data_IF_730989504566
#
_entry.id   IF_730989504566
#
_cell.length_a   1.000
_cell.length_b   1.000
_cell.length_c   1.000
_cell.angle_alpha   90.00
_cell.angle_beta   90.00
_cell.angle_gamma   90.00
#
_symmetry.space_group_name_H-M   'P 1'
#
loop_
_entity.id
_entity.type
_entity.pdbx_description
1 polymer ?
#
# COMPACT_ATOMS: atom_id res chain seq x y z
N UNK A 1 61.60 23.61 -22.40
CA UNK A 1 59.65 23.75 -21.15
C UNK A 1 59.59 22.18 -21.55
N UNK A 2 60.20 21.36 -20.74
CA UNK A 2 59.84 21.41 -19.17
C UNK A 2 58.65 20.02 -18.99
N UNK A 3 58.94 19.14 -18.71
CA UNK A 3 59.04 17.76 -17.52
C UNK A 3 57.64 17.45 -17.33
N UNK A 4 57.40 16.04 -17.51
CA UNK A 4 58.12 14.74 -16.67
C UNK A 4 56.72 14.67 -15.74
N UNK A 5 56.59 13.47 -15.66
CA UNK A 5 56.62 12.30 -14.52
C UNK A 5 55.35 11.82 -14.43
N UNK A 6 55.07 10.13 -14.21
CA UNK A 6 53.81 9.33 -13.20
C UNK A 6 52.82 9.28 -13.29
N UNK A 7 52.41 8.36 -13.28
CA UNK A 7 52.22 6.78 -12.97
C UNK A 7 51.55 6.51 -11.78
N UNK A 8 50.85 5.49 -11.98
CA UNK A 8 50.06 4.33 -10.84
C UNK A 8 48.50 5.09 -10.61
N UNK A 9 47.80 3.71 -10.51
CA UNK A 9 47.13 2.87 -9.23
C UNK A 9 45.49 2.59 -10.12
N UNK A 10 45.18 1.78 -10.03
CA UNK A 10 44.32 0.04 -9.92
C UNK A 10 43.00 1.07 -9.25
N UNK A 11 41.45 0.75 -9.83
CA UNK A 11 41.44 -0.77 -10.63
C UNK A 11 39.95 -0.56 -10.60
N UNK A 12 39.53 -1.70 -11.36
CA UNK A 12 38.72 -2.46 -11.99
C UNK A 12 37.65 -2.30 -10.84
N UNK A 13 35.82 -2.04 -11.19
CA UNK A 13 34.94 -2.62 -10.07
C UNK A 13 33.66 -3.13 -11.30
N UNK A 14 34.47 -4.28 -12.12
CA UNK A 14 32.78 -5.12 -12.56
C UNK A 14 32.91 -5.93 -11.22
N UNK A 15 31.82 -5.51 -10.45
CA UNK A 15 30.62 -6.48 -9.35
C UNK A 15 29.88 -6.63 -10.45
N UNK A 16 30.23 -8.05 -10.71
CA UNK A 16 28.52 -8.92 -11.00
C UNK A 16 27.81 -9.16 -9.62
N UNK A 17 26.30 -8.22 -9.66
CA UNK A 17 25.61 -9.16 -8.96
C UNK A 17 25.02 -10.95 -9.14
N UNK A 18 25.98 -11.34 -7.92
CA UNK A 18 25.91 -12.70 -7.53
C UNK A 18 25.00 -12.94 -6.79
N UNK A 19 23.64 -13.28 -7.31
CA UNK A 19 22.30 -13.71 -6.67
C UNK A 19 22.48 -15.07 -6.10
N UNK A 20 23.41 -15.41 -5.28
CA UNK A 20 23.76 -16.71 -4.65
C UNK A 20 24.05 -16.81 -3.32
N UNK A 21 23.14 -16.12 -2.38
CA UNK A 21 23.37 -16.42 -0.74
C UNK A 21 22.13 -16.24 -0.24
N UNK A 22 21.03 -17.35 -0.30
CA UNK A 22 20.21 -18.46 0.34
C UNK A 22 20.31 -19.65 0.33
N UNK A 23 21.57 -20.17 1.11
CA UNK A 23 21.69 -20.98 1.57
C UNK A 23 22.72 -21.14 3.17
N UNK A 24 21.91 -21.37 4.24
CA UNK A 24 22.06 -21.93 5.49
C UNK A 24 20.94 -21.73 6.16
N UNK A 25 19.87 -22.39 6.40
CA UNK A 25 19.05 -23.31 7.02
C UNK A 25 18.82 -24.67 7.19
N UNK A 26 19.64 -25.63 7.98
CA UNK A 26 19.74 -26.95 8.16
C UNK A 26 19.98 -27.52 7.03
N UNK A 27 20.65 -28.89 7.41
CA UNK A 27 21.37 -30.03 6.90
C UNK A 27 20.51 -31.37 6.25
N UNK A 28 21.92 -32.00 5.04
CA UNK A 28 21.72 -32.88 4.42
C UNK A 28 20.27 -33.67 4.25
N UNK A 29 19.41 -34.03 3.26
CA UNK A 29 19.50 -35.35 2.21
C UNK A 29 19.01 -34.88 1.21
N UNK A 30 19.09 -35.33 0.09
CA UNK A 30 19.05 -35.03 -1.43
C UNK A 30 17.56 -35.12 -1.96
N UNK A 31 16.82 -34.85 -2.55
CA UNK A 31 16.27 -35.59 -3.93
C UNK A 31 15.76 -33.60 -4.80
N UNK A 32 16.06 -33.69 -5.82
CA UNK A 32 15.79 -32.61 -6.94
C UNK A 32 14.98 -31.33 -6.88
N UNK A 33 15.18 -30.28 -7.54
CA UNK A 33 14.46 -28.88 -7.55
C UNK A 33 13.10 -28.68 -7.65
N UNK A 34 12.20 -28.59 -7.11
CA UNK A 34 10.92 -28.41 -7.25
C UNK A 34 11.12 -26.84 -7.21
N UNK A 35 10.76 -26.22 -8.37
CA UNK A 35 10.57 -24.30 -8.01
C UNK A 35 10.26 -24.01 -6.72
N UNK A 36 10.75 -23.04 -6.08
CA UNK A 36 10.74 -22.43 -4.85
C UNK A 36 9.71 -21.48 -4.84
N UNK A 37 8.36 -22.01 -4.73
CA UNK A 37 7.33 -21.39 -4.38
C UNK A 37 7.50 -20.76 -3.53
N UNK A 38 7.80 -18.92 -3.36
CA UNK A 38 7.67 -18.46 -2.14
C UNK A 38 6.34 -18.74 -1.44
N UNK A 39 6.51 -19.13 -0.38
CA UNK A 39 5.55 -19.26 0.54
C UNK A 39 5.28 -17.57 0.98
N UNK A 40 3.72 -17.55 0.49
CA UNK A 40 3.40 -15.80 1.40
C UNK A 40 3.23 -15.90 2.62
N UNK A 41 3.45 -14.54 2.92
CA UNK A 41 3.37 -14.86 4.50
C UNK A 41 2.97 -13.34 4.74
N UNK A 42 2.80 -12.77 6.16
CA UNK A 42 3.01 -11.41 6.35
C UNK A 42 3.69 -11.22 6.72
N UNK A 43 3.83 -9.84 6.21
CA UNK A 43 4.86 -9.18 6.95
C UNK A 43 5.42 -9.16 8.05
N UNK A 44 6.61 -9.63 8.12
CA UNK A 44 7.43 -9.09 9.26
C UNK A 44 8.48 -8.32 9.67
N UNK A 45 8.30 -7.40 10.80
CA UNK A 45 8.85 -6.89 11.00
C UNK A 45 9.56 -6.31 12.88
N UNK A 46 11.02 -6.76 12.61
CA UNK A 46 11.58 -7.14 14.08
C UNK A 46 10.43 -8.20 14.69
N UNK A 47 9.67 -8.45 15.96
CA UNK A 47 8.84 -8.91 16.43
C UNK A 47 7.35 -8.94 16.61
N UNK A 48 7.22 -8.41 15.69
CA UNK A 48 5.71 -7.71 15.03
C UNK A 48 5.45 -8.42 13.46
N UNK A 49 4.38 -9.38 13.83
CA UNK A 49 3.62 -9.46 12.15
C UNK A 49 2.91 -8.50 11.95
N UNK A 50 2.83 -7.54 11.05
CA UNK A 50 1.95 -6.97 10.10
C UNK A 50 0.57 -7.26 9.63
N UNK A 51 0.23 -7.36 9.73
CA UNK A 51 -1.44 -8.13 8.68
C UNK A 51 -1.32 -7.30 7.25
N UNK A 52 -0.09 -7.81 6.85
CA UNK A 52 -0.27 -7.29 5.15
C UNK A 52 0.03 -8.26 4.89
N UNK A 53 -0.09 -8.76 3.60
CA UNK A 53 0.36 -9.95 2.91
C UNK A 53 0.88 -9.44 1.54
N UNK A 54 2.45 -9.29 1.44
CA UNK A 54 3.04 -9.02 -0.14
C UNK A 54 3.00 -9.78 -1.21
N UNK A 55 1.69 -9.63 -2.10
CA UNK A 55 1.76 -10.72 -3.20
C UNK A 55 2.88 -10.69 -4.09
N UNK A 56 3.83 -9.12 -4.22
CA UNK A 56 4.75 -9.28 -4.86
C UNK A 56 6.00 -8.14 -4.57
N UNK A 57 7.10 -7.98 -5.07
CA UNK A 57 8.02 -7.15 -4.94
C UNK A 57 8.57 -6.42 -6.45
N UNK A 58 8.48 -5.04 -6.26
CA UNK A 58 9.36 -4.14 -7.43
C UNK A 58 10.75 -4.72 -7.50
N UNK A 59 11.50 -2.87 -8.03
CA UNK A 59 10.64 -1.74 -8.39
C UNK A 59 9.66 -1.93 -9.75
N UNK A 60 8.70 -1.60 -9.76
CA UNK A 60 7.51 -1.38 -10.98
C UNK A 60 7.88 0.05 -11.39
N UNK A 61 8.63 -0.18 -13.09
CA UNK A 61 8.15 1.26 -13.91
C UNK A 61 6.81 1.06 -14.05
N UNK A 62 6.42 2.16 -14.68
CA UNK A 62 5.29 2.46 -15.51
C UNK A 62 4.28 1.41 -16.52
N UNK A 63 5.64 1.28 -17.25
CA UNK A 63 5.12 0.52 -18.13
C UNK A 63 4.91 -0.93 -17.74
N UNK A 64 5.76 -1.33 -16.74
CA UNK A 64 5.78 -2.63 -16.41
C UNK A 64 4.09 -3.23 -15.27
N UNK A 65 3.50 -1.94 -15.59
CA UNK A 65 2.04 -2.51 -14.54
C UNK A 65 1.10 -2.18 -15.87
N UNK A 66 0.75 -3.41 -15.89
CA UNK A 66 -0.43 -3.60 -16.92
C UNK A 66 -2.14 -3.68 -16.41
N UNK A 67 -2.62 -2.69 -16.77
CA UNK A 67 -4.14 -2.42 -16.06
C UNK A 67 -5.03 -2.95 -17.30
N UNK A 68 -5.81 -4.12 -17.06
CA UNK A 68 -7.03 -4.17 -17.48
C UNK A 68 -8.64 -4.09 -16.81
N UNK A 69 -9.59 -3.39 -17.90
CA UNK A 69 -10.60 -3.04 -17.12
C UNK A 69 -11.66 -3.53 -18.38
N UNK A 70 -12.50 -4.20 -17.14
CA UNK A 70 -14.14 -4.37 -18.09
C UNK A 70 -15.55 -4.04 -17.36
N UNK A 71 -15.65 -2.87 -17.59
CA UNK A 71 -17.23 -2.16 -17.51
C UNK A 71 -17.74 -2.53 -17.24
N UNK A 72 -17.66 -3.62 -17.06
CA UNK A 72 -19.78 -4.95 -16.79
C UNK A 72 -19.28 -4.88 -15.42
N UNK A 73 -20.47 -4.90 -14.40
CA UNK A 73 -21.28 -4.72 -13.22
C UNK A 73 -21.45 -6.10 -13.30
N UNK A 74 -21.01 -6.59 -11.71
CA UNK A 74 -20.81 -8.24 -11.46
C UNK A 74 -22.14 -7.65 -10.50
N UNK A 75 -23.07 -8.75 -10.37
CA UNK A 75 -24.18 -9.11 -9.70
C UNK A 75 -23.89 -9.52 -8.07
N UNK A 76 -23.52 -8.78 -7.09
CA UNK A 76 -23.31 -9.24 -6.13
C UNK A 76 -23.87 -10.40 -5.49
N UNK A 77 -23.72 -11.27 -4.71
CA UNK A 77 -24.51 -12.20 -3.57
C UNK A 77 -25.51 -11.77 -3.43
N UNK A 78 -27.23 -12.51 -3.21
CA UNK A 78 -28.18 -11.51 -2.62
C UNK A 78 -27.74 -11.07 -0.92
N UNK A 79 -27.12 -11.20 -0.20
CA UNK A 79 -26.75 -10.82 1.19
C UNK A 79 -26.14 -9.88 1.27
N UNK A 80 -25.06 -9.37 -0.24
CA UNK A 80 -24.42 -8.53 0.26
C UNK A 80 -25.46 -7.03 -0.85
N UNK A 81 -26.19 -7.65 -1.82
CA UNK A 81 -26.99 -6.63 -2.33
C UNK A 81 -28.31 -6.36 -0.84
N UNK A 82 -28.61 -7.10 -0.30
CA UNK A 82 -29.33 -6.85 0.84
C UNK A 82 -28.90 -5.60 2.24
N UNK A 83 -27.60 -5.85 2.51
CA UNK A 83 -26.54 -5.04 3.03
C UNK A 83 -26.76 -3.58 2.46
N UNK A 84 -26.31 -3.50 1.40
CA UNK A 84 -26.47 -2.56 -0.02
C UNK A 84 -27.75 -1.55 0.32
N UNK A 85 -29.13 -2.30 0.16
CA UNK A 85 -30.21 -2.18 0.07
C UNK A 85 -30.80 -1.43 1.25
N UNK A 86 -30.19 -1.65 2.49
CA UNK A 86 -30.25 -1.77 3.84
C UNK A 86 -29.60 -0.03 4.31
N UNK A 87 -27.99 0.04 3.92
CA UNK A 87 -27.55 1.12 3.71
C UNK A 87 -27.80 2.37 2.76
N UNK A 88 -28.71 2.12 1.92
CA UNK A 88 -29.18 3.05 0.83
C UNK A 88 -30.38 3.92 1.39
N UNK A 89 -31.17 2.61 2.27
CA UNK A 89 -32.65 2.90 2.57
C UNK A 89 -31.70 3.73 3.94
N UNK A 90 -31.16 3.59 4.70
CA UNK A 90 -30.85 4.24 6.13
C UNK A 90 -29.89 5.45 5.70
N UNK A 91 -28.83 5.58 4.36
CA UNK A 91 -28.34 6.79 4.17
C UNK A 91 -29.50 8.00 3.51
N UNK A 92 -30.66 7.64 2.86
CA UNK A 92 -32.07 8.05 2.43
C UNK A 92 -32.45 8.85 3.26
N UNK A 93 -33.03 8.18 4.58
CA UNK A 93 -33.89 8.40 5.88
C UNK A 93 -32.61 9.40 6.41
N UNK A 94 -31.74 9.11 6.31
CA UNK A 94 -30.71 10.55 7.46
C UNK A 94 -30.37 11.72 6.40
N UNK A 95 -30.37 11.22 5.48
CA UNK A 95 -30.62 12.50 4.56
C UNK A 95 -31.52 13.45 4.17
N UNK A 96 -32.71 13.02 4.45
CA UNK A 96 -34.17 13.51 4.28
C UNK A 96 -34.71 14.24 5.99
N UNK A 97 -33.46 13.93 7.21
CA UNK A 97 -33.94 14.60 8.56
C UNK A 97 -32.51 15.96 8.38
N UNK A 98 -31.73 15.87 7.25
CA UNK A 98 -30.55 17.21 7.02
C UNK A 98 -29.48 16.62 7.52
N UNK A 99 -29.50 14.88 7.81
CA UNK A 99 -28.24 14.59 9.13
C UNK A 99 -27.14 14.72 7.59
N UNK A 100 -25.90 15.07 8.24
CA UNK A 100 -24.49 14.70 7.24
C UNK A 100 -24.74 13.50 6.97
N UNK A 101 -24.42 13.03 5.39
CA UNK A 101 -24.57 11.47 4.78
C UNK A 101 -23.33 11.67 3.81
N UNK A 102 -22.51 10.37 4.24
CA UNK A 102 -21.57 9.99 2.78
C UNK A 102 -22.09 9.96 1.34
N UNK A 103 -20.83 10.81 0.44
CA UNK A 103 -21.48 10.94 -1.02
C UNK A 103 -20.85 9.22 -1.43
N UNK A 104 -21.66 8.81 -2.27
CA UNK A 104 -21.34 7.48 -2.71
C UNK A 104 -20.25 7.85 -4.78
N UNK A 105 -19.05 7.79 -3.80
CA UNK A 105 -17.56 7.84 -4.87
C UNK A 105 -17.77 6.92 -5.62
N UNK A 106 -16.99 7.13 -6.78
CA UNK A 106 -17.27 5.77 -8.12
C UNK A 106 -15.82 4.96 -8.01
N UNK A 107 -15.56 4.04 -7.70
CA UNK A 107 -13.93 3.00 -7.47
C UNK A 107 -14.03 2.33 -8.34
N UNK A 108 -12.92 1.39 -7.91
CA UNK A 108 -12.29 0.07 -8.95
C UNK A 108 -12.18 -1.14 -7.61
N UNK A 109 -13.11 -2.10 -7.99
CA UNK A 109 -12.79 -3.55 -7.46
C UNK A 109 -11.60 -4.09 -8.71
N UNK A 110 -10.75 -4.95 -7.44
CA UNK A 110 -9.71 -5.79 -8.20
C UNK A 110 -10.42 -6.88 -8.19
N UNK A 111 -10.04 -7.77 -9.23
CA UNK A 111 -10.92 -8.88 -9.89
C UNK A 111 -9.87 -10.21 -10.03
N UNK A 112 -9.07 -9.56 -10.80
CA UNK A 112 -7.99 -10.96 -10.10
C UNK A 112 -6.45 -9.82 -10.44
N UNK A 113 -5.68 -10.53 -10.10
CA UNK A 113 -3.46 -10.20 -10.60
C UNK A 113 -3.20 -11.20 -10.89
N UNK A 114 -2.06 -10.43 -11.66
CA UNK A 114 -0.88 -11.38 -12.31
C UNK A 114 0.42 -11.20 -11.72
N UNK A 115 1.27 -11.82 -10.80
CA UNK A 115 2.66 -11.93 -10.51
C UNK A 115 3.74 -12.77 -10.81
N UNK A 116 4.46 -12.44 -10.80
CA UNK A 116 6.46 -13.00 -11.19
C UNK A 116 6.42 -13.25 -12.98
N UNK A 117 5.62 -12.49 -13.53
CA UNK A 117 6.43 -11.87 -14.58
C UNK A 117 7.71 -11.06 -14.74
N UNK A 118 8.48 -11.47 -15.76
CA UNK A 118 9.69 -10.57 -16.00
C UNK A 118 9.86 -10.45 -17.64
N UNK A 119 10.04 -9.04 -17.32
CA UNK A 119 10.51 -8.82 -19.31
C UNK A 119 12.02 -8.25 -19.00
N UNK A 120 12.70 -8.40 -20.70
CA UNK A 120 13.94 -8.26 -20.73
C UNK A 120 14.96 -8.95 -20.43
N UNK A 121 16.13 -8.71 -20.85
CA UNK A 121 17.45 -9.36 -19.90
C UNK A 121 17.70 -8.92 -18.70
N UNK A 122 17.41 -7.83 -18.09
CA UNK A 122 17.22 -7.35 -16.64
C UNK A 122 16.24 -8.07 -15.50
N UNK A 123 15.57 -8.54 -16.27
CA UNK A 123 14.46 -9.65 -15.59
C UNK A 123 13.47 -8.53 -14.47
N UNK A 124 12.95 -7.50 -15.31
CA UNK A 124 12.59 -6.37 -14.59
C UNK A 124 10.55 -7.01 -14.07
N UNK A 125 10.47 -6.57 -12.90
CA UNK A 125 9.35 -7.20 -13.16
C UNK A 125 7.73 -6.97 -13.22
N UNK A 126 7.23 -7.38 -14.08
CA UNK A 126 5.88 -6.68 -14.30
C UNK A 126 4.78 -7.40 -13.58
N UNK A 127 3.92 -6.40 -13.23
CA UNK A 127 2.62 -6.59 -12.61
C UNK A 127 1.29 -6.45 -13.67
N UNK A 128 0.40 -7.25 -13.36
CA UNK A 128 -0.55 -7.03 -14.24
C UNK A 128 -1.86 -7.25 -13.06
N UNK A 129 -2.95 -6.26 -13.61
CA UNK A 129 -3.77 -5.97 -12.73
C UNK A 129 -5.26 -5.80 -13.81
N UNK A 130 -6.64 -6.59 -13.49
CA UNK A 130 -7.76 -6.46 -13.77
C UNK A 130 -8.59 -6.20 -12.95
N UNK A 131 -9.56 -5.21 -13.35
CA UNK A 131 -10.25 -5.04 -12.53
C UNK A 131 -11.72 -4.42 -12.79
N UNK A 132 -12.98 -3.73 -12.62
CA UNK A 132 -13.92 -3.86 -12.59
C UNK A 132 -14.75 -2.45 -11.90
N UNK A 133 -15.65 -1.56 -12.02
CA UNK A 133 -16.56 -0.87 -11.72
C UNK A 133 -16.45 -1.35 -10.36
N UNK A 134 -16.87 -0.28 -9.25
CA UNK A 134 -17.45 -0.98 -7.77
C UNK A 134 -17.70 1.03 -7.58
N UNK A 135 -18.10 1.02 -6.01
CA UNK A 135 -18.70 1.96 -5.55
C UNK A 135 -18.34 1.60 -4.05
N UNK A 136 -18.49 3.40 -3.18
CA UNK A 136 -18.29 3.87 -1.72
C UNK A 136 -18.87 2.99 -1.25
N UNK A 137 -20.23 2.89 -1.50
CA UNK A 137 -21.31 1.90 -0.73
C UNK A 137 -21.15 0.79 -0.45
N UNK A 138 -20.56 -0.30 -1.75
CA UNK A 138 -20.24 -1.39 -1.90
C UNK A 138 -19.15 -1.65 -0.91
N UNK A 139 -18.31 -0.72 -0.53
CA UNK A 139 -16.97 -1.19 -0.15
C UNK A 139 -17.71 -0.65 1.55
N UNK A 140 -18.70 0.30 2.04
CA UNK A 140 -18.92 0.15 3.91
C UNK A 140 -19.49 -1.19 3.97
N UNK A 141 -20.40 -1.82 2.59
CA UNK A 141 -21.08 -3.26 3.61
C UNK A 141 -20.21 -3.98 3.10
N UNK A 142 -19.43 -4.04 2.53
CA UNK A 142 -18.45 -5.38 1.67
C UNK A 142 -16.83 -5.11 3.17
N UNK A 143 -16.30 -4.44 2.75
CA UNK A 143 -14.78 -4.30 2.94
C UNK A 143 -14.56 -4.01 4.67
N UNK A 144 -14.86 -3.36 4.99
CA UNK A 144 -15.37 -2.32 6.38
C UNK A 144 -16.21 -2.78 7.52
N UNK A 145 -16.64 -4.27 6.56
CA UNK A 145 -17.95 -4.99 7.68
C UNK A 145 -17.73 -6.65 7.55
N UNK A 146 -16.91 -6.65 7.46
CA UNK A 146 -16.08 -8.36 7.09
C UNK A 146 -16.69 -9.44 8.20
N UNK A 147 -16.02 -8.56 9.60
CA UNK A 147 -16.66 -9.29 10.65
C UNK A 147 -17.43 -9.01 10.98
N UNK A 148 -18.69 -8.45 10.65
CA UNK A 148 -19.80 -7.79 11.34
C UNK A 148 -20.71 -9.01 10.86
N UNK A 149 -21.66 -9.67 11.97
CA UNK A 149 -22.62 -11.25 11.90
C UNK A 149 -23.68 -10.45 10.94
N UNK A 150 -23.61 -11.28 10.07
CA UNK A 150 -25.35 -11.46 8.97
C UNK A 150 -25.68 -12.67 9.06
N UNK A 151 -27.15 -12.73 9.05
CA UNK A 151 -27.94 -13.99 8.71
C UNK A 151 -28.09 -14.20 7.50
N UNK A 152 -27.53 -15.84 7.22
CA UNK A 152 -27.61 -16.47 6.09
C UNK A 152 -28.39 -17.79 6.03
N UNK A 153 -29.63 -17.94 5.87
CA UNK A 153 -30.25 -19.66 5.71
C UNK A 153 -30.87 -19.95 7.08
N UNK A 154 -31.10 -18.53 8.47
CA UNK A 154 -30.95 -18.80 9.59
C UNK A 154 -29.82 -19.56 10.31
N UNK A 155 -28.79 -19.65 9.61
CA UNK A 155 -27.00 -19.23 10.39
C UNK A 155 -26.52 -18.23 10.45
N UNK A 156 -26.10 -17.67 11.43
CA UNK A 156 -25.56 -16.15 11.66
C UNK A 156 -23.83 -16.99 11.62
N UNK A 157 -23.32 -16.08 10.55
CA UNK A 157 -21.95 -16.18 10.23
C UNK A 157 -21.29 -14.87 9.95
N UNK A 158 -20.13 -14.36 9.05
CA UNK A 158 -19.61 -13.25 8.55
C UNK A 158 -19.53 -13.12 6.95
N UNK A 159 -19.09 -11.87 6.65
CA UNK A 159 -18.53 -12.36 5.24
C UNK A 159 -17.42 -12.85 4.96
N UNK A 160 -16.01 -12.67 5.90
CA UNK A 160 -15.23 -13.44 6.19
C UNK A 160 -15.21 -14.26 5.93
N UNK A 161 -15.73 -15.41 7.48
CA UNK A 161 -16.29 -17.14 6.99
C UNK A 161 -16.91 -17.24 6.02
N UNK A 162 -17.40 -16.72 5.30
CA UNK A 162 -17.63 -16.96 3.70
C UNK A 162 -17.16 -16.98 2.76
N UNK A 163 -16.29 -16.21 2.83
CA UNK A 163 -16.00 -15.31 1.69
C UNK A 163 -14.38 -15.53 1.38
N UNK A 164 -13.42 -15.05 2.48
CA UNK A 164 -12.36 -14.66 2.59
C UNK A 164 -11.50 -16.06 3.11
N UNK A 165 -11.96 -16.87 4.00
CA UNK A 165 -11.89 -17.54 4.75
C UNK A 165 -10.78 -18.94 4.34
N UNK A 166 -10.97 -19.44 2.96
CA UNK A 166 -10.64 -20.08 1.97
C UNK A 166 -9.42 -19.68 1.14
N UNK A 167 -9.63 -18.01 0.54
CA UNK A 167 -8.76 -17.36 0.08
C UNK A 167 -7.48 -17.34 0.32
N UNK A 168 -6.26 -17.24 -0.39
CA UNK A 168 -5.26 -17.11 -0.23
C UNK A 168 -5.23 -15.92 -0.81
N UNK A 169 -4.97 -14.72 -0.13
CA UNK A 169 -4.89 -13.25 -0.65
C UNK A 169 -3.16 -12.94 -1.39
N UNK A 170 -2.18 -13.71 -1.10
CA UNK A 170 -1.34 -13.62 -2.23
C UNK A 170 -1.80 -14.21 -3.36
N UNK A 171 -2.70 -14.68 -3.65
CA UNK A 171 -2.61 -15.14 -5.08
C UNK A 171 -3.50 -15.10 -5.46
N UNK A 172 -4.67 -14.58 -4.95
CA UNK A 172 -6.25 -14.13 -5.53
C UNK A 172 -6.84 -12.89 -4.47
N UNK A 173 -7.47 -11.87 -5.39
CA UNK A 173 -8.48 -11.55 -4.48
C UNK A 173 -9.57 -11.96 -3.89
N UNK A 174 -10.64 -11.36 -2.94
CA UNK A 174 -11.86 -12.25 -3.00
C UNK A 174 -12.77 -11.35 -3.55
N UNK A 175 -13.51 -12.59 -4.72
CA UNK A 175 -13.83 -12.03 -5.71
C UNK A 175 -15.36 -11.24 -5.45
N UNK A 176 -15.77 -11.38 -4.26
CA UNK A 176 -17.46 -10.65 -3.63
C UNK A 176 -17.06 -9.36 -3.00
N UNK A 177 -15.01 -9.06 -2.44
CA UNK A 177 -15.04 -7.58 -2.15
C UNK A 177 -13.66 -7.61 -2.97
N UNK A 178 -13.24 -6.81 -2.33
CA UNK A 178 -11.64 -6.54 -2.98
C UNK A 178 -12.31 -4.85 -3.58
N UNK A 179 -13.30 -4.21 -3.08
CA UNK A 179 -14.27 -3.45 -3.68
C UNK A 179 -13.01 -1.56 -3.63
N UNK A 180 -11.92 -1.74 -2.63
CA UNK A 180 -10.56 -0.64 -3.04
C UNK A 180 -9.62 -0.84 -2.96
N UNK A 181 -8.76 -0.42 -4.15
CA UNK A 181 -7.49 -0.10 -4.69
C UNK A 181 -6.98 0.86 -4.34
N UNK A 182 -6.14 0.46 -3.01
CA UNK A 182 -4.75 1.46 -2.93
C UNK A 182 -4.11 2.21 -3.64
N UNK A 183 -3.37 3.39 -3.15
CA UNK A 183 -1.84 3.71 -3.46
C UNK A 183 -1.36 4.25 -2.10
N UNK A 184 -0.18 3.59 -1.53
CA UNK A 184 0.73 3.92 -0.57
C UNK A 184 1.84 4.51 -0.33
N UNK A 185 2.13 5.65 -0.15
CA UNK A 185 3.75 6.29 -0.82
C UNK A 185 4.12 7.14 0.74
N UNK A 186 5.24 6.33 1.24
CA UNK A 186 6.61 7.78 1.37
C UNK A 186 7.15 8.75 0.50
N UNK A 187 7.09 9.59 1.42
CA UNK A 187 7.94 11.12 0.44
C UNK A 187 8.65 11.22 1.34
N UNK A 188 9.82 11.40 1.01
CA UNK A 188 11.53 11.63 1.07
C UNK A 188 11.44 12.47 0.71
N UNK A 189 11.85 14.04 1.68
CA UNK A 189 12.18 15.17 1.61
C UNK A 189 13.46 15.44 0.70
N UNK A 190 13.93 17.02 0.37
CA UNK A 190 15.47 17.23 0.30
C UNK A 190 16.27 17.10 1.12
N UNK A 191 16.05 17.51 2.09
CA UNK A 191 16.34 17.61 3.95
C UNK A 191 16.53 16.22 4.35
N UNK A 192 15.97 14.87 3.73
CA UNK A 192 16.44 14.02 4.36
C UNK A 192 15.46 13.43 5.13
N UNK A 193 14.15 13.81 5.14
CA UNK A 193 12.71 13.87 6.16
C UNK A 193 11.79 12.49 5.83
N UNK A 194 11.71 11.84 6.44
CA UNK A 194 10.65 11.05 5.76
C UNK A 194 9.46 11.51 6.56
N UNK A 195 8.09 11.11 5.61
CA UNK A 195 7.04 12.09 6.24
C UNK A 195 6.07 11.08 6.65
N UNK A 196 5.64 10.87 8.05
CA UNK A 196 4.35 10.60 8.33
C UNK A 196 2.81 11.57 8.35
N UNK A 197 1.51 11.12 8.60
CA UNK A 197 0.84 11.45 9.04
C UNK A 197 0.33 11.21 10.02
N UNK A 198 -0.54 11.55 10.55
CA UNK A 198 -1.34 11.34 11.61
C UNK A 198 -2.70 11.78 11.26
N UNK A 199 -3.63 11.32 11.70
CA UNK A 199 -5.23 11.45 11.28
C UNK A 199 -5.92 11.85 12.40
N UNK A 200 -6.76 13.11 12.02
CA UNK A 200 -7.38 13.48 13.00
C UNK A 200 -8.87 12.96 13.77
N UNK A 201 -9.22 13.47 14.49
CA UNK A 201 -10.30 12.82 15.90
C UNK A 201 -11.74 12.65 15.02
N UNK A 202 -11.66 13.13 13.44
CA UNK A 202 -12.92 13.04 12.86
C UNK A 202 -12.76 11.80 11.95
N UNK A 203 -11.43 11.78 11.49
CA UNK A 203 -11.23 10.36 10.64
C UNK A 203 -11.56 8.80 10.84
N UNK A 204 -11.70 7.81 10.05
CA UNK A 204 -11.49 6.44 10.03
C UNK A 204 -10.24 6.68 10.53
N UNK A 205 -9.98 5.42 11.80
CA UNK A 205 -8.68 5.38 12.31
C UNK A 205 -7.93 6.53 12.86
N UNK A 206 -9.13 7.68 13.95
CA UNK A 206 -8.62 8.62 14.79
C UNK A 206 -7.42 8.29 15.09
N UNK A 207 -6.21 9.21 15.25
CA UNK A 207 -4.61 8.67 15.68
C UNK A 207 -4.01 7.82 15.30
N UNK A 208 -4.04 7.29 14.37
CA UNK A 208 -3.53 6.38 14.04
C UNK A 208 -2.28 7.12 12.81
N UNK A 209 -1.14 6.33 13.17
CA UNK A 209 -0.56 6.84 11.92
C UNK A 209 0.02 6.30 10.85
N UNK A 210 -0.39 6.77 9.53
CA UNK A 210 -0.63 5.97 8.48
C UNK A 210 0.64 6.73 7.32
N UNK A 211 0.64 6.30 6.20
CA UNK A 211 2.17 6.78 5.08
C UNK A 211 2.01 8.04 5.01
N UNK A 212 2.86 8.70 4.15
CA UNK A 212 2.87 10.03 3.78
C UNK A 212 1.79 10.47 3.28
N UNK A 213 1.20 9.41 2.55
CA UNK A 213 0.39 9.51 1.62
C UNK A 213 -0.64 8.19 1.67
N UNK A 214 -2.12 8.34 1.42
CA UNK A 214 -2.91 6.82 1.39
C UNK A 214 -4.27 6.74 1.05
N UNK A 215 -3.90 6.76 -0.40
CA UNK A 215 -5.10 7.05 -1.80
C UNK A 215 -5.94 6.19 -2.28
N UNK A 216 -7.11 6.11 -1.89
CA UNK A 216 -7.81 5.25 -3.09
C UNK A 216 -7.83 5.63 -4.49
N UNK A 217 -8.14 4.48 -5.43
CA UNK A 217 -8.35 5.08 -6.93
C UNK A 217 -9.51 5.57 -7.30
N UNK A 218 -9.61 6.72 -7.71
CA UNK A 218 -11.45 7.27 -8.36
C UNK A 218 -11.40 6.99 -9.70
N UNK A 219 -12.57 6.61 -10.11
CA UNK A 219 -12.78 6.46 -11.27
C UNK A 219 -12.67 7.93 -12.07
N UNK A 220 -13.76 9.02 -11.47
CA UNK A 220 -13.63 10.44 -12.52
C UNK A 220 -12.29 11.32 -12.71
N UNK A 221 -11.70 11.14 -11.40
CA UNK A 221 -10.31 11.36 -11.80
C UNK A 221 -8.57 10.57 -11.97
N UNK A 222 -8.70 9.64 -11.76
CA UNK A 222 -7.93 8.52 -12.37
C UNK A 222 -8.11 7.70 -12.86
N UNK A 223 -8.69 7.38 -14.03
CA UNK A 223 -8.81 6.56 -15.20
C UNK A 223 -8.33 6.96 -16.52
N UNK A 224 -7.45 5.88 -16.69
CA UNK A 224 -6.94 6.14 -17.93
C UNK A 224 -7.67 6.06 -19.12
N UNK A 225 -7.21 5.83 -20.60
CA UNK A 225 -8.37 6.12 -21.41
C UNK A 225 -8.93 4.49 -21.79
N UNK A 226 -8.66 3.39 -21.18
CA UNK A 226 -9.36 2.49 -21.39
C UNK A 226 -10.46 2.07 -20.09
N UNK A 227 -10.29 3.25 -19.16
CA UNK A 227 -11.49 3.27 -18.61
C UNK A 227 -11.02 2.65 -16.79
N UNK A 228 -9.50 2.05 -17.08
CA UNK A 228 -8.87 1.14 -16.01
C UNK A 228 -8.44 2.52 -15.02
N UNK A 229 -7.81 2.53 -13.62
CA UNK A 229 -7.21 2.76 -12.71
C UNK A 229 -5.84 3.46 -13.20
N UNK A 230 -5.38 4.33 -12.96
CA UNK A 230 -4.11 4.69 -13.78
C UNK A 230 -3.32 5.18 -11.84
N UNK A 231 -2.33 3.89 -11.05
CA UNK A 231 -1.90 4.17 -10.00
C UNK A 231 -0.84 5.28 -10.10
N UNK A 232 -0.52 5.46 -10.97
CA UNK A 232 0.49 7.02 -10.75
C UNK A 232 -0.52 8.45 -10.60
N UNK A 233 -1.74 8.74 -11.38
CA UNK A 233 -2.73 9.74 -11.58
C UNK A 233 -2.69 9.51 -9.99
N UNK A 234 -3.17 8.28 -9.40
CA UNK A 234 -4.04 8.57 -7.76
C UNK A 234 -2.46 9.23 -6.87
N UNK A 235 -1.11 8.50 -7.17
CA UNK A 235 -0.29 8.76 -6.49
C UNK A 235 -0.10 10.41 -6.77
N UNK A 236 -0.03 10.78 -7.81
CA UNK A 236 0.45 12.50 -8.09
C UNK A 236 -0.68 12.91 -7.17
N UNK A 237 -2.10 12.65 -7.76
CA UNK A 237 -3.59 13.50 -6.92
C UNK A 237 -3.24 13.40 -5.24
N UNK A 238 -2.91 12.53 -4.89
CA UNK A 238 -2.64 12.00 -3.30
C UNK A 238 -1.98 12.92 -2.89
N UNK A 239 -0.44 12.93 -3.22
CA UNK A 239 0.19 14.11 -2.78
C UNK A 239 -0.16 15.51 -3.07
N UNK A 240 -0.71 15.68 -3.91
CA UNK A 240 -1.12 17.26 -4.35
C UNK A 240 -2.11 17.44 -3.12
N UNK A 241 -3.22 16.65 -3.05
CA UNK A 241 -4.38 16.65 -1.72
C UNK A 241 -3.94 16.74 -0.43
N UNK A 242 -2.67 15.75 -0.24
CA UNK A 242 -2.71 15.57 1.13
C UNK A 242 -1.54 16.84 1.97
N UNK A 243 -0.22 17.25 0.64
CA UNK A 243 1.31 17.58 0.86
C UNK A 243 0.94 18.94 -0.12
N UNK A 244 -0.08 19.40 -1.01
CA UNK A 244 0.37 20.44 -1.18
C UNK A 244 1.05 20.66 -2.63
N UNK A 245 2.27 19.25 -2.67
CA UNK A 245 3.06 19.49 -3.84
C UNK A 245 2.70 18.95 -4.78
N UNK A 246 3.35 19.51 -5.88
CA UNK A 246 3.32 18.71 -7.42
C UNK A 246 4.47 17.84 -7.70
N UNK A 247 4.30 16.44 -8.18
CA UNK A 247 5.40 15.60 -8.59
C UNK A 247 4.76 15.41 -10.34
N UNK A 248 6.32 14.81 -10.48
CA UNK A 248 6.10 14.08 -11.97
C UNK A 248 5.52 12.20 -11.51
N UNK A 249 4.89 11.85 -12.44
CA UNK A 249 4.37 10.46 -12.44
C UNK A 249 6.20 9.77 -12.29
N UNK A 250 6.98 10.19 -13.30
CA UNK A 250 8.34 9.30 -13.00
C UNK A 250 9.20 9.83 -11.80
N UNK A 251 8.65 10.44 -11.05
CA UNK A 251 9.50 10.48 -9.79
C UNK A 251 8.91 9.38 -8.72
N UNK A 252 7.68 8.77 -9.08
CA UNK A 252 7.01 7.64 -8.06
C UNK A 252 7.45 6.43 -8.17
N UNK A 253 7.71 5.33 -7.07
CA UNK A 253 8.53 4.54 -7.76
C UNK A 253 7.71 3.41 -6.51
N UNK A 254 6.98 2.30 -7.14
CA UNK A 254 6.44 1.54 -6.50
C UNK A 254 7.14 0.37 -6.56
N UNK A 255 7.52 -0.09 -4.73
CA UNK A 255 8.22 -0.98 -4.26
C UNK A 255 7.57 -2.37 -4.13
N UNK A 256 6.33 -2.41 -3.85
CA UNK A 256 5.51 -3.63 -3.54
C UNK A 256 3.90 -3.71 -4.07
N UNK A 257 3.27 -4.52 -4.48
CA UNK A 257 2.02 -4.90 -4.63
C UNK A 257 1.56 -5.56 -3.27
N UNK A 258 0.57 -5.73 -2.88
CA UNK A 258 0.03 -6.44 -1.54
C UNK A 258 -1.65 -6.17 -1.00
N UNK A 259 -1.72 -7.04 -0.14
CA UNK A 259 -2.84 -6.43 0.58
C UNK A 259 -3.11 -6.26 2.19
N UNK A 260 -3.95 -5.58 2.55
CA UNK A 260 -4.20 -5.30 4.01
C UNK A 260 -5.06 -6.65 4.34
N UNK A 261 -4.81 -7.77 5.19
CA UNK A 261 -5.12 -8.53 5.24
C UNK A 261 -6.90 -8.92 6.64
N UNK A 262 -6.59 -7.77 7.00
CA UNK A 262 -7.98 -7.20 7.95
C UNK A 262 -9.20 -6.77 7.10
N UNK A 263 -8.62 -5.88 6.10
CA UNK A 263 -9.88 -5.51 4.99
C UNK A 263 -10.07 -6.08 3.45
N UNK A 264 -9.13 -7.26 3.35
CA UNK A 264 -8.53 -7.67 2.15
C UNK A 264 -8.80 -6.93 0.99
N UNK A 265 -8.48 -5.41 1.43
CA UNK A 265 -8.71 -4.36 0.41
C UNK A 265 -6.63 -4.67 -0.44
N UNK A 266 -5.88 -4.23 -1.07
CA UNK A 266 -4.87 -4.46 -1.93
C UNK A 266 -4.52 -2.85 -2.68
N UNK A 267 -3.08 -2.90 -2.31
CA UNK A 267 -2.71 -1.67 -2.47
C UNK A 267 -1.36 -2.00 -3.44
N UNK A 268 -0.40 -0.90 -4.19
CA UNK A 268 0.47 -0.44 -4.53
C UNK A 268 1.16 0.16 -2.84
N UNK A 269 2.69 0.08 -2.52
CA UNK A 269 3.50 1.09 -1.72
C UNK A 269 4.09 0.72 -3.01
N UNK A 270 4.90 2.13 -2.14
CA UNK A 270 5.95 2.72 -2.89
C UNK A 270 6.55 3.78 -2.33
N UNK A 271 7.35 4.82 -2.78
CA UNK A 271 8.80 6.02 -2.42
C UNK A 271 8.23 7.14 -3.20
N UNK A 272 8.59 8.29 -2.71
CA UNK A 272 8.70 9.56 -4.05
C UNK A 272 9.99 10.05 -2.91
N UNK A 273 10.70 10.88 -3.76
CA UNK A 273 11.98 11.85 -3.41
C UNK A 273 11.45 12.90 -3.81
N UNK A 274 11.35 14.45 -3.61
CA UNK A 274 10.80 15.68 -3.59
C UNK A 274 11.53 16.23 -3.45
N UNK A 275 11.94 17.58 -4.50
CA UNK A 275 12.79 18.72 -4.06
C UNK A 275 12.76 20.06 -2.99
N UNK A 276 12.07 19.78 -2.36
CA UNK A 276 10.84 20.23 -1.01
C UNK A 276 11.84 19.73 0.11
N UNK A 277 12.15 20.42 0.67
CA UNK A 277 12.29 20.14 2.21
C UNK A 277 11.26 20.37 3.31
N UNK A 278 10.95 19.92 4.58
CA UNK A 278 10.33 19.16 5.49
C UNK A 278 9.98 21.22 5.49
N UNK A 279 10.44 21.77 5.96
CA UNK A 279 10.23 23.10 5.66
C UNK A 279 9.24 24.14 4.93
N UNK A 280 9.62 23.64 4.21
CA UNK A 280 8.72 24.16 2.42
C UNK A 280 7.63 23.45 2.72
N UNK A 281 7.32 22.32 2.79
CA UNK A 281 6.36 21.45 3.02
C UNK A 281 5.16 22.18 3.74
N UNK A 282 5.65 22.35 5.26
CA UNK A 282 4.84 23.16 6.54
C UNK A 282 4.62 24.22 5.71
N UNK A 283 5.39 25.03 5.77
CA UNK A 283 4.85 26.42 4.70
C UNK A 283 3.68 26.32 4.01
N UNK A 284 3.69 25.61 2.83
CA UNK A 284 2.57 25.55 1.90
C UNK A 284 1.56 24.52 2.53
N UNK A 285 1.49 23.42 3.80
CA UNK A 285 -0.06 23.52 4.41
C UNK A 285 -0.58 24.13 4.88
N UNK A 286 0.28 25.34 5.76
CA UNK A 286 0.23 26.67 6.50
C UNK A 286 -0.40 27.61 5.66
N UNK A 287 -0.41 27.55 4.34
CA UNK A 287 -1.04 28.68 3.10
C UNK A 287 -2.27 28.11 2.89
N UNK A 288 -3.01 26.85 3.76
CA UNK A 288 -4.18 26.05 3.36
C UNK A 288 -4.52 26.05 1.52
N UNK A 289 -3.20 25.38 1.24
CA UNK A 289 -3.51 24.69 -0.81
C UNK A 289 -4.27 23.54 -0.47
N UNK A 290 -3.28 22.77 0.58
CA UNK A 290 -4.05 21.02 0.29
C UNK A 290 -5.87 20.59 0.96
N UNK A 291 -5.91 20.63 0.22
CA UNK A 291 -8.05 19.81 0.27
C UNK A 291 -7.95 19.26 1.62
N UNK A 292 -7.71 18.20 2.00
CA UNK A 292 -7.52 17.11 3.18
C UNK A 292 -7.31 17.56 4.55
N UNK A 293 -6.56 18.72 4.36
CA UNK A 293 -5.77 19.17 5.88
C UNK A 293 -7.12 18.92 6.93
N UNK A 294 -8.03 18.86 6.88
CA UNK A 294 -9.14 18.38 8.07
C UNK A 294 -9.25 17.01 8.34
N UNK A 295 -8.60 16.02 7.26
CA UNK A 295 -8.60 14.46 7.51
C UNK A 295 -7.08 14.17 8.62
N UNK A 296 -6.22 15.07 8.17
CA UNK A 296 -4.85 14.38 8.62
C UNK A 296 -4.55 16.05 10.01
N UNK A 297 -4.70 15.51 10.71
CA UNK A 297 -4.42 16.28 12.08
C UNK A 297 -2.94 16.82 11.82
N UNK A 298 -1.23 16.06 11.98
CA UNK A 298 -0.49 16.45 12.04
C UNK A 298 0.33 15.51 11.12
N UNK A 299 1.41 16.33 10.34
CA UNK A 299 2.45 15.80 9.71
C UNK A 299 3.79 15.24 10.52
N UNK A 300 4.39 14.54 10.47
CA UNK A 300 5.90 13.90 11.10
C UNK A 300 6.87 13.90 10.36
N UNK A 301 7.98 14.84 10.25
CA UNK A 301 9.28 14.55 9.60
C UNK A 301 10.22 14.10 10.40
N UNK A 302 10.58 12.41 10.15
CA UNK A 302 11.66 11.31 10.88
C UNK A 302 12.91 11.79 10.07
N UNK A 303 14.22 11.86 10.44
CA UNK A 303 15.10 11.50 9.83
C UNK A 303 14.68 10.22 9.21
N UNK A 304 15.09 10.41 7.76
CA UNK A 304 14.85 9.44 6.80
C UNK A 304 16.18 8.08 7.09
N UNK A 305 16.42 7.68 7.79
CA UNK A 305 17.40 6.25 8.13
C UNK A 305 16.18 5.21 8.95
N UNK A 306 17.07 4.16 8.71
CA UNK A 306 16.53 2.99 9.51
C UNK A 306 16.37 2.52 11.37
N UNK A 307 17.37 3.40 12.21
CA UNK A 307 17.35 3.73 13.22
C UNK A 307 16.33 4.81 14.12
N UNK A 308 16.13 5.71 12.91
CA UNK A 308 15.64 6.71 13.50
C UNK A 308 13.75 6.66 13.34
N UNK A 309 13.94 5.74 12.16
CA UNK A 309 12.53 5.58 11.80
C UNK A 309 11.73 4.14 12.60
N UNK A 310 13.03 3.45 12.79
CA UNK A 310 12.20 2.50 14.11
C UNK A 310 12.37 2.98 15.73
N UNK A 311 12.80 3.96 16.29
CA UNK A 311 12.77 4.66 17.15
C UNK A 311 11.35 5.14 16.88
N UNK A 312 10.58 6.09 16.16
CA UNK A 312 9.97 6.99 15.92
C UNK A 312 8.50 5.62 16.08
N UNK A 313 8.92 4.85 15.61
CA UNK A 313 7.60 3.63 15.26
C UNK A 313 7.25 3.15 16.68
N UNK A 314 8.38 3.13 17.42
CA UNK A 314 7.86 2.02 18.87
C UNK A 314 7.82 3.10 20.01
N UNK A 315 7.78 4.73 19.60
CA UNK A 315 7.46 6.05 20.61
C UNK A 315 6.60 6.13 20.33
N UNK A 316 5.79 6.12 19.37
CA UNK A 316 4.50 6.38 19.09
C UNK A 316 3.47 5.45 18.34
N UNK A 317 2.32 5.49 18.51
CA UNK A 317 0.92 4.55 18.43
C UNK A 317 -0.51 4.48 18.43
N UNK A 318 -1.06 3.97 17.95
CA UNK A 318 -1.35 2.59 16.98
C UNK A 318 -0.67 3.19 15.66
N UNK A 319 0.04 2.24 14.67
CA UNK A 319 0.17 2.33 13.25
C UNK A 319 -0.76 1.65 12.52
N UNK A 320 -0.88 2.04 11.57
CA UNK A 320 -1.54 1.54 10.53
C UNK A 320 -0.75 0.37 9.96
N UNK A 321 -1.31 -0.88 9.71
CA UNK A 321 -0.39 -1.80 9.16
C UNK A 321 -0.03 -1.11 7.28
N UNK A 322 -0.48 -0.45 6.85
CA UNK A 322 -0.14 0.41 5.22
C UNK A 322 1.43 0.98 5.79
N UNK A 323 1.20 2.06 6.38
CA UNK A 323 2.30 2.75 7.33
C UNK A 323 3.31 2.36 7.39
N UNK A 324 3.32 0.71 7.96
CA UNK A 324 4.46 0.27 8.55
C UNK A 324 4.82 -0.66 6.76
N UNK A 325 4.20 -0.91 6.08
CA UNK A 325 4.48 -1.68 5.14
C UNK A 325 5.30 -0.78 3.80
N UNK A 326 4.66 0.46 3.76
CA UNK A 326 5.10 1.50 3.39
C UNK A 326 6.55 2.18 3.40
N UNK A 327 7.07 2.54 5.01
CA UNK A 327 7.85 2.77 5.79
C UNK A 327 9.22 1.68 5.22
N UNK A 328 8.81 0.82 5.90
CA UNK A 328 9.78 -0.37 5.62
C UNK A 328 10.30 -0.62 4.38
N UNK A 329 9.38 -0.87 3.18
CA UNK A 329 10.17 -0.86 1.95
C UNK A 329 10.28 0.11 1.30
N UNK A 330 10.42 1.22 1.67
CA UNK A 330 10.87 2.34 0.88
C UNK A 330 12.51 2.68 1.92
N UNK A 331 12.80 2.28 3.45
CA UNK A 331 14.04 1.86 3.89
C UNK A 331 14.65 1.04 3.27
N UNK A 332 13.75 -0.61 2.79
CA UNK A 332 14.68 -1.67 2.48
C UNK A 332 14.96 -1.08 1.05
N UNK A 333 14.61 -0.58 0.21
CA UNK A 333 14.95 0.25 -0.78
C UNK A 333 16.23 0.88 -1.21
N UNK A 334 16.29 1.77 0.04
CA UNK A 334 17.31 3.09 -0.27
C UNK A 334 18.46 2.47 0.98
N UNK A 335 18.31 1.82 1.78
CA UNK A 335 19.48 1.09 2.84
C UNK A 335 19.34 -0.43 3.02
N UNK A 336 18.78 -1.26 2.23
CA UNK A 336 18.81 -2.55 2.13
C UNK A 336 18.57 -3.38 3.20
N UNK A 337 18.63 -4.40 3.26
CA UNK A 337 18.27 -5.34 4.37
C UNK A 337 18.97 -5.04 5.92
N UNK A 338 20.39 -5.43 5.79
CA UNK A 338 20.97 -5.27 7.08
C UNK A 338 20.72 -3.97 8.07
N UNK A 339 20.51 -2.91 7.55
CA UNK A 339 20.36 -2.16 8.52
C UNK A 339 19.19 -1.88 8.93
N UNK A 340 18.33 -2.63 8.03
CA UNK A 340 16.84 -2.36 8.27
C UNK A 340 16.64 -3.41 9.42
N UNK A 341 16.95 -4.83 9.78
CA UNK A 341 17.02 -6.07 10.34
C UNK A 341 17.98 -5.40 11.34
N UNK A 342 18.72 -4.85 11.65
CA UNK A 342 19.34 -4.10 13.09
C UNK A 342 18.59 -3.52 13.75
N UNK A 343 18.31 -2.10 12.70
CA UNK A 343 17.32 -1.14 13.65
C UNK A 343 16.10 -2.07 14.17
N UNK A 344 15.50 -2.73 13.53
CA UNK A 344 14.13 -3.43 13.60
C UNK A 344 14.25 -4.74 14.77
N UNK A 345 15.10 -4.89 15.36
CA UNK A 345 15.18 -6.50 15.53
C UNK A 345 14.76 -6.50 16.50
N UNK A 346 14.39 -5.57 17.41
CA UNK A 346 14.10 -5.35 19.40
C UNK A 346 12.37 -4.22 19.14
N UNK A 347 12.47 -3.62 17.87
CA UNK A 347 10.73 -3.24 17.89
C UNK A 347 9.96 -3.93 17.89
N UNK A 348 9.02 -3.40 19.29
CA UNK A 348 7.66 -3.65 19.43
C UNK A 348 6.51 -2.90 18.47
N UNK A 349 6.60 -2.75 17.49
CA UNK A 349 5.16 -1.73 16.57
C UNK A 349 4.04 -1.96 17.02
N UNK A 350 2.97 -1.32 17.64
CA UNK A 350 1.88 -1.73 18.09
C UNK A 350 1.04 -1.37 16.55
N UNK A 351 -0.10 -1.78 16.49
CA UNK A 351 -0.61 -1.72 15.04
C UNK A 351 -2.18 -1.79 15.33
N UNK A 352 -3.10 -0.31 14.74
CA UNK A 352 -4.52 -0.49 14.72
C UNK A 352 -4.88 -1.80 14.44
N UNK A 353 -4.43 -2.31 13.88
CA UNK A 353 -5.41 -3.64 13.38
C UNK A 353 -4.74 -5.01 13.59
N UNK A 354 -5.42 -5.98 14.19
CA UNK A 354 -4.82 -7.00 13.97
C UNK A 354 -5.30 -7.91 13.48
N UNK A 355 -4.16 -9.37 13.14
CA UNK A 355 -4.88 -10.32 11.89
C UNK A 355 -6.05 -10.80 13.19
N UNK A 356 -6.74 -11.66 11.96
CA UNK A 356 -8.32 -12.41 12.32
C UNK A 356 -7.93 -13.33 13.35
N UNK A 357 -8.45 -13.99 14.52
CA UNK A 357 -8.28 -14.88 15.41
C UNK A 357 -8.56 -16.13 14.55
#
# INVERSE_FOLDING_TARGET
>A
MATSFLAACIGNWHKKRNWRCLENFLPHTQKQPAQHAYEPGYLKVGKTTVPWVVCSYGPYKRENIEIFYNPCEVKKPPEIQQLYRQLVKEINRREAKGEPVPFNGLGYQLEKFFVGYRKGEHEEPILKLHFRPTDYFTMLVTDNRLDEPIIINNTKTTLREKYASCINLAYSPVPEFATHFGVGLMVVTYDKKIIFSERGPTAVDSFVFFPSVAEGSSRPTDALHNGGPDPYRTAVRGIAEELGIEVRPEQIKFLSFGANAVLCEYALCGVVYVDHTSRDILEIRSLGIPKDRWENQRLHFVNFSPKAVAEFMFLHKPWSPFAVVCAVHALYDAFGPAPLTDAFKNAKIVLSQKLPE
#
